data_IF_306993464701
#
_entry.id   IF_306993464701
#
_cell.length_a   1.000
_cell.length_b   1.000
_cell.length_c   1.000
_cell.angle_alpha   90.00
_cell.angle_beta   90.00
_cell.angle_gamma   90.00
#
_symmetry.space_group_name_H-M   'P 1'
#
loop_
_entity.id
_entity.type
_entity.pdbx_description
1 polymer ?
#
# COMPACT_ATOMS: atom_id res chain seq x y z
N UNK A 1 10.51 8.60 -12.24
CA UNK A 1 10.95 7.25 -11.65
C UNK A 1 10.52 6.32 -12.39
N UNK A 2 9.03 5.89 -12.37
CA UNK A 2 8.01 4.92 -13.30
C UNK A 2 8.50 4.80 -14.77
N UNK A 3 8.73 6.00 -15.50
CA UNK A 3 8.71 6.13 -16.55
C UNK A 3 10.37 5.66 -17.13
N UNK A 4 11.52 5.66 -15.87
CA UNK A 4 12.48 5.28 -16.59
C UNK A 4 12.96 3.88 -15.99
N UNK A 5 12.03 3.35 -15.30
CA UNK A 5 12.21 1.93 -14.97
C UNK A 5 11.30 1.38 -15.90
N UNK A 6 10.60 1.60 -17.04
CA UNK A 6 9.57 1.36 -17.69
C UNK A 6 10.67 0.69 -18.70
N UNK A 7 11.28 1.90 -19.44
CA UNK A 7 12.42 1.99 -20.19
C UNK A 7 13.23 1.25 -19.94
N UNK A 8 13.91 1.28 -18.82
CA UNK A 8 15.39 -0.05 -18.54
C UNK A 8 14.38 -1.55 -18.64
N UNK A 9 13.38 -1.70 -18.14
CA UNK A 9 12.87 -2.78 -18.15
C UNK A 9 12.27 -3.71 -19.84
N UNK A 10 11.79 -2.15 -21.11
CA UNK A 10 11.83 -3.16 -21.89
C UNK A 10 13.47 -2.85 -22.82
N UNK A 11 14.50 -1.99 -21.69
CA UNK A 11 15.84 -2.58 -22.79
C UNK A 11 16.25 -3.78 -21.84
N UNK A 12 15.56 -4.63 -21.20
CA UNK A 12 15.88 -5.96 -20.37
C UNK A 12 17.32 -5.95 -19.45
N UNK A 13 16.95 -4.78 -18.79
CA UNK A 13 18.41 -4.49 -17.95
C UNK A 13 17.52 -4.66 -16.52
N UNK A 14 16.61 -4.53 -16.34
CA UNK A 14 15.50 -5.17 -15.43
C UNK A 14 15.45 -6.82 -15.55
N UNK A 15 15.99 -7.48 -14.50
CA UNK A 15 15.56 -8.91 -14.44
C UNK A 15 13.80 -9.41 -13.49
N UNK A 16 13.12 -10.40 -13.92
CA UNK A 16 11.91 -10.77 -13.03
C UNK A 16 10.91 -9.53 -13.59
N UNK A 17 10.26 -9.81 -12.69
CA UNK A 17 8.75 -8.76 -12.56
C UNK A 17 9.25 -7.13 -12.67
N UNK A 18 8.63 -6.38 -13.14
CA UNK A 18 8.57 -5.37 -12.88
C UNK A 18 7.27 -4.36 -12.80
N UNK A 19 6.42 -4.63 -11.61
CA UNK A 19 5.38 -3.98 -11.45
C UNK A 19 5.54 -2.06 -11.04
N UNK A 20 4.75 -1.27 -12.36
CA UNK A 20 5.11 0.10 -12.50
C UNK A 20 3.39 0.34 -11.69
N UNK A 21 3.51 1.82 -10.80
CA UNK A 21 2.99 2.33 -10.24
C UNK A 21 2.13 3.39 -11.37
N UNK A 22 2.32 3.25 -12.19
CA UNK A 22 1.94 4.58 -13.64
C UNK A 22 0.58 4.26 -13.63
N UNK A 23 0.06 5.79 -13.33
CA UNK A 23 -1.57 6.34 -13.24
C UNK A 23 -1.98 5.98 -11.90
N UNK A 24 -1.24 5.49 -10.94
CA UNK A 24 -1.76 4.90 -9.57
C UNK A 24 -1.31 5.90 -8.50
N UNK A 25 -0.21 6.89 -8.86
CA UNK A 25 0.54 7.78 -8.03
C UNK A 25 -0.12 8.08 -7.06
N UNK A 26 -1.31 8.87 -7.50
CA UNK A 26 -2.32 9.89 -6.37
C UNK A 26 -2.64 8.52 -5.25
N UNK A 27 -2.94 7.46 -5.08
CA UNK A 27 -2.99 6.75 -4.07
C UNK A 27 -1.38 6.65 -3.02
N UNK A 28 -0.36 6.40 -3.30
CA UNK A 28 0.40 6.56 -2.52
C UNK A 28 0.86 7.64 -1.87
N UNK A 29 0.69 9.01 -2.61
CA UNK A 29 1.06 10.50 -2.18
C UNK A 29 -0.06 10.60 -0.91
N UNK A 30 -1.72 10.22 -1.56
CA UNK A 30 -2.61 10.64 -0.75
C UNK A 30 -2.65 10.07 0.48
N UNK A 31 -2.45 8.71 0.51
CA UNK A 31 -2.28 8.12 2.16
C UNK A 31 -1.05 8.26 3.02
N UNK A 32 0.12 8.65 2.35
CA UNK A 32 1.36 9.35 2.88
C UNK A 32 0.77 10.54 3.60
N UNK A 33 0.17 11.53 2.58
CA UNK A 33 -0.09 12.63 3.49
C UNK A 33 -1.00 12.83 4.65
N UNK A 34 -1.82 11.66 4.70
CA UNK A 34 -2.74 11.55 5.28
C UNK A 34 -2.38 10.65 6.78
N UNK A 35 -1.07 10.54 6.76
CA UNK A 35 -0.24 9.60 7.89
C UNK A 35 0.87 10.44 8.31
N UNK A 36 1.26 10.02 9.76
CA UNK A 36 2.42 10.40 10.23
C UNK A 36 3.63 9.35 9.89
N UNK A 37 5.14 9.44 10.13
CA UNK A 37 5.79 8.84 9.94
C UNK A 37 6.27 7.53 11.24
N UNK A 38 5.31 7.52 11.94
CA UNK A 38 5.27 6.52 13.22
C UNK A 38 4.23 5.75 12.64
N UNK A 39 3.23 5.69 11.96
CA UNK A 39 2.09 4.50 11.32
C UNK A 39 3.05 3.89 10.35
N UNK A 40 2.47 2.90 10.16
CA UNK A 40 3.18 2.17 9.26
C UNK A 40 2.12 1.26 8.39
N UNK A 41 2.90 1.26 6.92
CA UNK A 41 2.50 1.01 5.50
C UNK A 41 3.05 -0.51 5.25
N UNK A 42 2.13 -1.53 5.00
CA UNK A 42 2.36 -2.62 4.17
C UNK A 42 1.58 -2.21 2.54
N UNK A 43 1.85 -3.62 1.99
CA UNK A 43 1.16 -3.03 0.18
C UNK A 43 1.43 -4.49 -0.17
N UNK A 44 0.84 -4.88 -1.37
CA UNK A 44 1.07 -6.03 -2.69
C UNK A 44 2.59 -5.36 -3.13
N UNK A 45 2.33 -6.38 -4.17
CA UNK A 45 3.48 -6.20 -4.93
C UNK A 45 4.15 -4.84 -5.41
N UNK A 46 2.90 -3.87 -6.28
CA UNK A 46 3.47 -2.37 -6.71
C UNK A 46 3.55 -1.66 -5.29
N UNK A 47 4.99 -1.45 -5.11
CA UNK A 47 5.10 -1.34 -3.88
C UNK A 47 6.33 0.28 -4.04
N UNK A 48 6.70 0.85 -5.46
CA UNK A 48 7.58 1.96 -5.66
C UNK A 48 7.25 3.04 -5.13
N UNK A 49 6.05 3.10 -5.64
CA UNK A 49 5.58 4.87 -5.06
C UNK A 49 5.70 5.27 -3.39
N UNK A 50 4.55 3.79 -2.48
CA UNK A 50 4.83 3.89 -1.33
C UNK A 50 6.67 4.46 -0.78
N UNK A 51 7.25 3.05 -1.28
CA UNK A 51 8.82 3.57 -0.84
C UNK A 51 9.47 4.62 -0.95
N UNK A 52 9.33 5.26 -2.27
CA UNK A 52 9.50 6.66 -2.31
C UNK A 52 8.82 7.68 -1.24
N UNK A 53 7.88 7.64 -1.42
CA UNK A 53 6.49 8.21 0.03
C UNK A 53 7.01 7.87 1.34
N UNK A 54 7.73 6.64 1.68
CA UNK A 54 8.63 6.68 2.96
C UNK A 54 10.29 6.58 2.99
N UNK A 55 10.14 7.47 1.99
CA UNK A 55 11.72 8.00 2.36
C UNK A 55 12.61 7.37 1.72
N UNK A 56 12.51 6.57 0.43
CA UNK A 56 13.63 5.83 -0.17
C UNK A 56 13.73 6.37 -1.34
N UNK A 57 15.22 6.82 -1.56
CA UNK A 57 15.66 7.57 -2.81
C UNK A 57 15.33 6.73 -4.02
N UNK A 58 15.38 7.61 -5.18
CA UNK A 58 15.07 7.01 -6.61
C UNK A 58 16.34 6.57 -7.14
N UNK A 59 17.09 6.79 -6.52
CA UNK A 59 18.74 6.47 -7.10
C UNK A 59 18.42 4.58 -6.37
N UNK A 60 17.96 4.63 -4.85
CA UNK A 60 18.03 3.09 -3.72
C UNK A 60 16.43 2.37 -4.83
N UNK A 61 15.83 2.81 -5.24
CA UNK A 61 14.86 1.95 -5.81
C UNK A 61 14.90 1.68 -7.64
N UNK A 62 15.75 2.54 -8.26
CA UNK A 62 16.21 2.33 -9.72
C UNK A 62 17.19 1.19 -9.30
N UNK A 63 18.11 1.50 -7.83
CA UNK A 63 19.07 0.44 -8.00
C UNK A 63 18.97 -1.27 -7.42
N UNK A 64 17.78 -1.14 -6.94
CA UNK A 64 16.77 -2.45 -6.37
C UNK A 64 16.48 -3.24 -7.77
N UNK A 65 15.65 -2.22 -8.62
CA UNK A 65 15.20 -3.01 -9.70
C UNK A 65 16.17 -3.44 -10.65
N UNK A 66 17.51 -2.79 -10.83
CA UNK A 66 18.85 -3.43 -11.36
C UNK A 66 19.71 -4.32 -10.88
N UNK A 67 18.64 -5.05 -9.41
CA UNK A 67 20.10 -5.89 -8.45
C UNK A 67 21.36 -5.36 -8.22
N UNK A 68 21.18 -3.90 -7.95
CA UNK A 68 22.82 -3.24 -7.10
C UNK A 68 22.72 -3.52 -6.03
N UNK A 69 23.76 -3.50 -5.03
CA UNK A 69 23.95 -3.61 -3.62
C UNK A 69 23.53 -2.18 -3.34
N UNK A 70 23.73 -1.17 -4.39
CA UNK A 70 22.94 0.55 -3.30
C UNK A 70 21.57 0.17 -3.70
N UNK A 71 20.90 -1.08 -4.07
CA UNK A 71 19.40 -0.79 -4.23
C UNK A 71 18.95 -1.04 -2.42
N UNK A 72 17.72 -0.39 -2.28
CA UNK A 72 17.24 -0.68 -1.01
C UNK A 72 16.81 -1.72 -0.40
N UNK A 73 16.69 -2.77 -0.79
CA UNK A 73 17.09 -4.13 -0.44
C UNK A 73 18.54 -4.84 -0.84
N UNK A 74 19.47 -4.20 -0.87
CA UNK A 74 20.70 -4.96 -1.49
C UNK A 74 20.74 -5.62 -2.80
N UNK A 75 19.98 -4.81 -3.85
CA UNK A 75 19.45 -5.59 -4.94
C UNK A 75 19.13 -7.06 -4.98
N UNK A 76 18.24 -7.79 -3.80
CA UNK A 76 17.81 -8.83 -3.77
C UNK A 76 16.31 -8.90 -3.76
N UNK A 77 15.46 -7.81 -3.75
CA UNK A 77 14.55 -7.98 -3.58
C UNK A 77 13.47 -7.48 -4.71
N UNK A 78 14.40 -6.75 -5.44
CA UNK A 78 13.51 -6.62 -6.91
C UNK A 78 12.79 -5.57 -7.06
N UNK A 79 11.76 -5.95 -8.07
CA UNK A 79 10.26 -4.63 -8.03
C UNK A 79 9.11 -5.02 -6.73
N UNK A 80 9.61 -6.16 -6.48
CA UNK A 80 8.29 -6.28 -5.43
C UNK A 80 8.24 -6.04 -3.77
N UNK A 81 9.57 -6.17 -3.82
CA UNK A 81 10.69 -6.44 -1.57
C UNK A 81 11.23 -5.39 -1.40
N UNK A 82 10.71 -4.08 -1.23
CA UNK A 82 10.96 -2.81 -1.38
C UNK A 82 10.76 -2.59 0.61
N UNK A 83 11.72 -2.35 1.04
CA UNK A 83 11.29 -1.86 2.84
C UNK A 83 11.96 -0.79 3.44
N UNK A 84 11.37 0.16 3.97
CA UNK A 84 11.84 1.23 4.71
C UNK A 84 11.25 1.71 6.01
N UNK A 85 11.92 2.13 6.85
CA UNK A 85 11.32 2.62 8.35
C UNK A 85 10.08 3.28 8.05
N UNK A 86 9.10 2.62 8.76
CA UNK A 86 7.53 2.51 8.97
C UNK A 86 6.98 1.73 7.33
N UNK A 87 7.50 1.42 6.64
CA UNK A 87 7.04 0.51 5.31
C UNK A 87 7.90 -0.83 4.97
N UNK A 88 6.95 -1.58 5.73
CA UNK A 88 6.94 -2.55 5.48
C UNK A 88 6.99 -3.72 4.52
N UNK A 89 7.07 -3.16 3.12
CA UNK A 89 7.09 -3.41 2.06
C UNK A 89 6.23 -4.10 1.09
N UNK A 90 6.54 -4.42 -0.03
CA UNK A 90 5.55 -4.49 -1.32
C UNK A 90 5.38 -6.39 -0.72
N UNK A 91 4.48 -7.04 -1.20
CA UNK A 91 4.43 -8.52 -0.87
C UNK A 91 4.11 -9.41 -2.45
N UNK A 92 5.19 -10.00 -3.08
CA UNK A 92 4.63 -10.76 -3.73
C UNK A 92 4.03 -12.02 -3.69
N UNK A 93 3.13 -12.42 -2.58
CA UNK A 93 2.03 -13.25 -2.34
C UNK A 93 0.77 -12.57 -2.10
N UNK A 94 0.07 -12.87 -3.36
CA UNK A 94 -1.01 -12.04 -3.31
C UNK A 94 -2.06 -12.23 -2.29
N UNK A 95 -2.50 -10.95 -0.81
CA UNK A 95 -3.18 -11.35 -0.11
C UNK A 95 -1.98 -11.55 0.92
N UNK A 96 -0.81 -11.87 1.32
CA UNK A 96 -0.10 -12.35 2.35
C UNK A 96 0.17 -10.88 3.35
N UNK A 97 0.33 -9.82 2.78
CA UNK A 97 0.42 -8.70 3.54
C UNK A 97 -0.56 -8.21 4.27
N UNK A 98 -1.76 -8.77 3.85
CA UNK A 98 -3.09 -8.25 5.27
C UNK A 98 -2.58 -8.79 6.52
N UNK A 99 -2.71 -10.35 6.57
CA UNK A 99 -2.30 -10.48 8.07
C UNK A 99 -1.28 -10.31 8.58
N UNK A 100 0.01 -10.27 7.70
CA UNK A 100 0.82 -9.50 8.40
C UNK A 100 0.84 -7.97 9.17
N UNK A 101 -0.13 -7.11 8.38
CA UNK A 101 -0.70 -5.84 8.57
C UNK A 101 -1.05 -5.74 9.90
N UNK A 102 -2.46 -6.65 9.89
CA UNK A 102 -2.85 -6.84 11.68
C UNK A 102 -2.18 -7.00 12.13
N UNK A 103 -0.89 -7.94 12.08
CA UNK A 103 0.23 -8.38 12.64
C UNK A 103 0.88 -7.01 13.67
N UNK A 104 1.18 -6.12 12.74
CA UNK A 104 1.78 -4.94 12.56
C UNK A 104 1.12 -3.78 13.57
N UNK A 105 -0.24 -4.11 13.55
CA UNK A 105 -1.23 -3.07 14.77
C UNK A 105 -1.38 -3.92 16.03
N UNK A 106 -1.23 -5.08 16.03
CA UNK A 106 -1.42 -6.08 16.99
C UNK A 106 0.19 -5.43 18.05
N UNK A 107 0.71 -5.34 17.22
CA UNK A 107 2.66 -4.93 17.98
C UNK A 107 2.62 -3.50 18.23
N UNK A 108 1.22 -2.22 17.67
CA UNK A 108 1.36 -1.33 18.52
C UNK A 108 0.74 -1.43 19.17
N UNK A 109 -0.70 -2.03 19.38
CA UNK A 109 -1.55 -1.97 20.72
C UNK A 109 -0.53 -2.85 22.09
N UNK A 110 0.07 -4.16 21.64
CA UNK A 110 0.22 -4.53 22.60
C UNK A 110 1.74 -3.91 23.20
N UNK A 111 2.30 -2.44 22.59
CA UNK A 111 3.43 -1.89 22.92
C UNK A 111 2.78 -0.60 23.70
N UNK A 112 1.60 -0.31 23.58
CA UNK A 112 0.67 1.07 24.28
C UNK A 112 1.14 2.19 22.95
N UNK A 113 1.41 1.66 22.09
CA UNK A 113 1.82 2.97 20.70
C UNK A 113 0.01 3.37 19.95
N UNK A 114 0.32 4.70 20.24
CA UNK A 114 -1.02 5.02 19.31
C UNK A 114 -1.11 4.59 17.60
N UNK A 115 0.08 4.78 17.31
CA UNK A 115 0.01 4.23 15.76
C UNK A 115 -1.14 3.21 14.90
N UNK A 116 -1.14 3.62 13.69
CA UNK A 116 -1.94 2.93 13.21
C UNK A 116 -0.95 2.02 11.83
N UNK A 117 -1.65 0.76 11.45
CA UNK A 117 -0.75 0.26 10.68
C UNK A 117 -2.33 0.31 9.26
N UNK A 118 -1.52 0.88 8.33
CA UNK A 118 -2.28 0.15 7.09
C UNK A 118 -1.52 -0.42 5.92
N UNK A 119 -2.64 -1.19 5.60
CA UNK A 119 -2.44 -2.10 5.08
C UNK A 119 -3.51 -2.27 3.66
N UNK A 120 -2.84 -2.48 2.52
CA UNK A 120 -2.95 -2.42 1.06
C UNK A 120 -3.09 -3.54 -0.07
N UNK A 121 -4.17 -3.89 -0.36
CA UNK A 121 -4.21 -5.03 -1.33
C UNK A 121 -5.20 -4.77 -2.32
N UNK A 122 -5.21 -5.81 -3.23
CA UNK A 122 -5.80 -5.50 -4.60
C UNK A 122 -7.09 -6.27 -4.34
N UNK A 123 -8.10 -5.89 -5.17
CA UNK A 123 -9.20 -6.56 -5.89
C UNK A 123 -9.21 -7.76 -5.95
N UNK A 124 -8.23 -8.49 -6.80
CA UNK A 124 -7.88 -9.95 -7.05
C UNK A 124 -7.67 -10.53 -5.58
N UNK A 125 -6.86 -9.83 -4.60
CA UNK A 125 -6.86 -10.75 -3.03
C UNK A 125 -7.80 -10.60 -2.64
N UNK A 126 -8.85 -9.59 -2.12
CA UNK A 126 -10.17 -9.68 -1.84
C UNK A 126 -10.99 -10.73 -1.01
N UNK A 127 -10.67 -11.81 -2.34
CA UNK A 127 -11.49 -13.21 -2.24
C UNK A 127 -11.11 -14.03 -1.74
N UNK A 128 -9.32 -13.86 -1.41
CA UNK A 128 -9.04 -14.85 -0.35
C UNK A 128 -8.65 -15.26 1.21
N UNK A 129 -9.00 -16.60 1.69
CA UNK A 129 -9.94 -16.87 2.73
C UNK A 129 -9.01 -15.79 4.05
N UNK A 130 -7.58 -15.72 3.73
CA UNK A 130 -6.45 -14.87 4.75
C UNK A 130 -6.91 -13.62 4.67
N UNK A 131 -7.76 -13.01 4.43
CA UNK A 131 -7.81 -11.44 4.15
C UNK A 131 -9.28 -11.46 5.12
N UNK A 132 -10.49 -12.74 5.10
CA UNK A 132 -11.19 -12.07 6.50
C UNK A 132 -11.15 -12.81 7.45
N UNK A 133 -10.03 -13.84 7.49
CA UNK A 133 -9.32 -14.18 9.08
C UNK A 133 -8.54 -13.42 9.32
N UNK A 134 -7.65 -12.27 8.74
CA UNK A 134 -7.16 -10.91 9.43
C UNK A 134 -8.15 -10.33 9.56
N UNK A 135 -9.25 -9.74 9.00
CA UNK A 135 -10.19 -8.98 9.63
C UNK A 135 -10.87 -9.23 10.60
N UNK A 136 -11.14 -10.63 10.81
CA UNK A 136 -12.00 -11.30 12.25
C UNK A 136 -11.22 -11.09 13.33
N UNK A 137 -9.65 -11.20 13.14
CA UNK A 137 -8.73 -11.37 14.26
C UNK A 137 -8.99 -9.57 14.46
N UNK A 138 -8.54 -8.73 13.75
CA UNK A 138 -8.29 -7.46 13.84
C UNK A 138 -9.81 -6.95 14.16
N UNK A 139 -10.78 -6.95 13.91
CA UNK A 139 -12.13 -7.26 14.84
C UNK A 139 -12.59 -7.49 16.38
N UNK A 140 -11.76 -8.61 16.22
CA UNK A 140 -12.03 -9.29 17.94
C UNK A 140 -10.80 -8.40 18.86
N UNK A 141 -10.00 -8.10 18.23
CA UNK A 141 -8.81 -8.05 19.01
C UNK A 141 -8.73 -5.90 19.12
N UNK A 142 -9.82 -5.61 18.73
CA UNK A 142 -10.11 -4.01 18.38
C UNK A 142 -8.36 -3.55 17.46
N UNK A 143 -7.49 -3.94 16.69
CA UNK A 143 -6.72 -3.68 16.17
C UNK A 143 -6.58 -2.22 15.73
N UNK A 144 -5.84 -1.53 16.03
CA UNK A 144 -5.24 -0.17 15.16
C UNK A 144 -5.25 -0.14 13.69
N UNK A 145 -5.79 -0.74 12.94
CA UNK A 145 -5.34 -1.44 11.94
C UNK A 145 -6.52 -0.65 10.37
N UNK A 146 -6.01 -0.07 9.28
CA UNK A 146 -6.82 0.54 8.27
C UNK A 146 -6.78 -0.44 6.88
N UNK A 147 -7.15 -1.24 6.42
CA UNK A 147 -7.50 -2.43 5.41
C UNK A 147 -8.15 -1.54 4.18
N UNK A 148 -7.06 -0.97 3.54
CA UNK A 148 -7.43 -0.01 1.89
C UNK A 148 -7.43 -1.77 0.77
N UNK A 149 -8.66 -2.16 -0.02
CA UNK A 149 -8.56 -2.19 -1.27
C UNK A 149 -8.64 -1.45 -2.31
N UNK A 150 -7.85 -1.56 -2.96
CA UNK A 150 -6.70 -0.81 -4.20
C UNK A 150 -7.56 -1.33 -5.77
N UNK A 151 -8.91 -1.57 -5.67
CA UNK A 151 -9.15 -1.72 -7.28
C UNK A 151 -9.28 -0.60 -8.43
N UNK A 152 -8.46 -1.63 -9.50
CA UNK A 152 -8.64 -1.09 -10.50
C UNK A 152 -10.15 -1.23 -11.35
N UNK A 153 -10.97 -0.66 -11.48
CA UNK A 153 -11.76 -0.48 -12.12
C UNK A 153 -11.40 -1.02 -13.84
N UNK A 154 -10.73 -2.59 -13.94
CA UNK A 154 -10.35 -2.99 -15.28
C UNK A 154 -11.70 -3.43 -16.03
N UNK A 155 -11.81 -3.21 -17.06
CA UNK A 155 -12.38 -4.00 -18.26
C UNK A 155 -13.75 -3.98 -19.00
N UNK A 156 -14.79 -3.40 -17.76
CA UNK A 156 -15.89 -2.92 -18.33
C UNK A 156 -16.11 -2.16 -19.50
N UNK A 157 -15.58 -0.65 -19.67
CA UNK A 157 -15.13 0.39 -20.38
C UNK A 157 -14.21 0.75 -21.06
N UNK A 158 -13.67 -0.08 -21.81
CA UNK A 158 -12.13 0.10 -23.09
C UNK A 158 -12.73 1.42 -23.10
N UNK A 159 -11.84 2.41 -22.94
CA UNK A 159 -11.12 3.78 -23.30
C UNK A 159 -11.56 5.31 -22.88
N UNK A 160 -11.86 5.63 -21.86
CA UNK A 160 -11.91 6.64 -21.18
C UNK A 160 -11.91 6.88 -19.66
N UNK A 161 -10.78 7.34 -19.36
CA UNK A 161 -10.98 8.02 -17.40
C UNK A 161 -11.13 6.77 -16.88
N UNK A 162 -9.21 6.54 -16.32
CA UNK A 162 -8.41 5.89 -15.62
C UNK A 162 -9.36 6.52 -14.02
N UNK A 163 -10.44 6.21 -13.86
CA UNK A 163 -10.72 6.18 -12.42
C UNK A 163 -10.38 5.65 -10.98
N UNK A 164 -9.72 6.12 -10.06
CA UNK A 164 -10.05 5.23 -8.99
C UNK A 164 -10.98 5.28 -8.37
N UNK A 165 -11.68 4.02 -8.27
CA UNK A 165 -12.62 4.10 -7.49
C UNK A 165 -12.62 3.38 -6.59
N UNK A 166 -12.48 3.35 -5.31
CA UNK A 166 -12.84 3.00 -3.97
C UNK A 166 -13.92 2.31 -4.14
N UNK A 167 -13.97 0.60 -4.10
CA UNK A 167 -15.03 -0.22 -3.71
C UNK A 167 -15.48 0.55 -2.53
N UNK A 168 -16.40 0.95 -2.51
CA UNK A 168 -17.00 1.38 -1.34
C UNK A 168 -17.64 0.02 -0.77
N UNK A 169 -17.10 -1.33 -1.03
CA UNK A 169 -17.69 -2.36 -0.07
C UNK A 169 -16.73 -2.21 1.42
N UNK A 170 -17.66 -2.02 2.50
CA UNK A 170 -17.04 -1.87 3.91
C UNK A 170 -15.65 -1.72 3.94
N UNK A 171 -15.74 -0.55 4.59
CA UNK A 171 -14.15 0.26 5.27
C UNK A 171 -14.86 -0.02 6.43
N UNK A 172 -14.01 -1.62 7.00
CA UNK A 172 -14.25 -2.67 8.24
C UNK A 172 -13.25 -1.24 9.53
N UNK A 173 -13.57 -0.70 9.76
CA UNK A 173 -13.83 0.22 11.02
C UNK A 173 -13.45 -0.81 12.06
N UNK A 174 -11.96 -0.48 12.57
CA UNK A 174 -11.97 -1.06 14.08
C UNK A 174 -12.38 0.10 15.37
N UNK A 175 -13.72 0.16 15.43
CA UNK A 175 -14.23 0.97 15.98
C UNK A 175 -13.33 0.79 17.20
N UNK A 176 -13.03 1.89 17.61
CA UNK A 176 -12.93 2.08 19.39
C UNK A 176 -13.43 3.64 19.30
N UNK A 177 -14.21 3.67 20.77
CA UNK A 177 -14.76 4.44 20.88
C UNK A 177 -14.16 6.35 21.34
N UNK A 178 -13.31 6.33 20.62
CA UNK A 178 -12.59 7.27 20.82
C UNK A 178 -11.55 7.60 19.07
N UNK A 179 -12.10 8.76 18.27
CA UNK A 179 -11.78 9.23 17.38
C UNK A 179 -9.93 9.09 17.01
N UNK A 180 -9.09 7.84 16.09
CA UNK A 180 -7.89 7.62 16.00
C UNK A 180 -7.81 8.79 15.13
N UNK A 181 -8.15 9.02 13.98
CA UNK A 181 -8.86 10.54 13.24
C UNK A 181 -7.79 11.72 13.87
N UNK A 182 -6.76 12.33 14.46
CA UNK A 182 -6.80 13.40 14.40
C UNK A 182 -6.90 14.64 13.56
N UNK A 183 -6.99 14.01 12.35
CA UNK A 183 -7.01 14.68 11.35
C UNK A 183 -8.46 14.75 10.54
N UNK A 184 -9.10 15.85 10.44
CA UNK A 184 -10.43 16.12 9.18
C UNK A 184 -9.74 15.49 8.04
N UNK A 185 -8.93 15.57 7.90
CA UNK A 185 -8.38 15.78 6.68
C UNK A 185 -8.94 14.76 5.71
N UNK A 186 -8.29 13.75 5.96
CA UNK A 186 -9.16 12.12 5.48
C UNK A 186 -10.14 12.38 4.99
N UNK A 187 -11.09 12.36 5.62
CA UNK A 187 -13.03 12.62 5.65
C UNK A 187 -12.56 13.23 4.08
N UNK A 188 -11.84 14.67 4.58
CA UNK A 188 -12.03 16.13 2.99
C UNK A 188 -11.76 15.33 1.71
N UNK A 189 -10.54 14.72 2.08
CA UNK A 189 -9.67 14.46 0.80
C UNK A 189 -10.60 13.02 -0.31
N UNK A 190 -11.69 12.61 0.24
CA UNK A 190 -12.61 11.50 -0.06
C UNK A 190 -13.55 11.98 -0.26
N UNK A 191 -14.55 13.22 0.64
CA UNK A 191 -15.87 13.74 -0.42
C UNK A 191 -15.35 14.57 -1.62
N UNK A 192 -15.11 14.20 -2.57
CA UNK A 192 -15.31 14.40 -4.06
C UNK A 192 -16.48 13.80 -4.22
N UNK A 193 -17.83 15.01 -4.17
CA UNK A 193 -19.40 15.04 -4.75
C UNK A 193 -18.74 15.15 -6.31
N UNK A 194 -19.68 14.65 -7.04
CA UNK A 194 -19.50 14.70 -8.49
C UNK A 194 -20.49 16.01 -8.26
N UNK A 195 -20.45 16.60 -8.69
CA UNK A 195 -21.66 17.90 -9.01
C UNK A 195 -21.97 17.27 -10.33
N UNK A 196 -23.20 17.49 -10.48
CA UNK A 196 -24.66 17.59 -11.13
C UNK A 196 -23.94 17.96 -12.84
#
# INVERSE_FOLDING_TARGET
>A
MEMAADRLYKEKKIRGFCHLSTGQEAVAVGIEHSLTKEDDIITAYRCHGFALMRGASVKSIIGELLGRREGIAYGKGGSMHMFAKGFYGGNGIVGAQVPVGAGLAFAHQYNGNKNTSVVLYGDGASNQGQVFEAFNMAKLWNLPVLFGCESKLAYCFALHNKRLIFCRQQIWYGYRSQPIFRSHRLLQAWSIHPRS
#
